data_IF_717877892938
#
_entry.id   IF_717877892938
#
_cell.length_a   1.000
_cell.length_b   1.000
_cell.length_c   1.000
_cell.angle_alpha   90.00
_cell.angle_beta   90.00
_cell.angle_gamma   90.00
#
_symmetry.space_group_name_H-M   'P 1'
#
loop_
_entity.id
_entity.type
_entity.pdbx_description
1 polymer ?
#
# COMPACT_ATOMS: atom_id res chain seq x y z
N UNK A 1 26.94 -21.92 -6.47
CA UNK A 1 26.20 -20.52 -6.32
C UNK A 1 24.40 -20.58 -6.00
N UNK A 2 24.14 -20.28 -5.33
CA UNK A 2 22.84 -19.89 -4.69
C UNK A 2 21.50 -19.08 -6.05
N UNK A 3 20.67 -19.97 -6.08
CA UNK A 3 19.99 -19.75 -7.46
C UNK A 3 19.35 -18.08 -7.42
N UNK A 4 19.11 -17.18 -7.88
CA UNK A 4 18.31 -15.95 -7.41
C UNK A 4 17.01 -16.52 -6.82
N UNK A 5 16.37 -15.41 -6.17
CA UNK A 5 14.88 -16.09 -4.94
C UNK A 5 14.04 -15.85 -5.96
N UNK A 6 12.99 -16.81 -6.29
CA UNK A 6 12.04 -16.35 -6.54
C UNK A 6 11.03 -15.62 -5.98
N UNK A 7 10.77 -14.76 -7.10
CA UNK A 7 9.43 -13.44 -6.40
C UNK A 7 8.42 -14.03 -7.45
N UNK A 8 7.07 -14.37 -6.74
CA UNK A 8 5.81 -13.89 -7.64
C UNK A 8 4.81 -13.20 -6.83
N UNK A 9 4.12 -12.47 -7.43
CA UNK A 9 3.68 -11.16 -7.23
C UNK A 9 1.90 -11.45 -7.83
N UNK A 10 1.04 -12.13 -6.89
CA UNK A 10 -0.50 -12.68 -6.80
C UNK A 10 -1.41 -11.92 -6.31
N UNK A 11 -2.58 -12.11 -7.18
CA UNK A 11 -3.93 -11.52 -6.24
C UNK A 11 -4.13 -12.26 -4.79
N UNK A 12 -4.57 -11.50 -4.16
CA UNK A 12 -4.63 -12.50 -2.68
C UNK A 12 -6.10 -13.18 -2.79
N UNK A 13 -5.85 -14.27 -2.30
CA UNK A 13 -6.84 -15.31 -2.14
C UNK A 13 -7.21 -15.36 -0.82
N UNK A 14 -8.96 -16.09 -0.36
CA UNK A 14 -8.92 -16.48 0.91
C UNK A 14 -8.51 -17.04 1.74
N UNK A 15 -7.65 -17.86 1.12
CA UNK A 15 -6.31 -18.84 2.10
C UNK A 15 -5.30 -18.32 2.70
N UNK A 16 -5.22 -16.89 2.12
CA UNK A 16 -4.13 -16.22 2.64
C UNK A 16 -4.38 -15.09 3.75
N UNK A 17 -5.79 -15.14 4.00
CA UNK A 17 -6.26 -13.93 5.32
C UNK A 17 -5.37 -14.26 6.30
N UNK A 18 -5.36 -15.26 6.65
CA UNK A 18 -4.39 -15.73 8.50
C UNK A 18 -2.94 -15.30 7.89
N UNK A 19 -2.22 -15.51 7.10
CA UNK A 19 -0.97 -15.31 6.54
C UNK A 19 -0.80 -13.45 6.85
N UNK A 20 -1.71 -12.70 5.99
CA UNK A 20 -1.65 -11.21 5.79
C UNK A 20 -2.23 -10.79 6.80
N UNK A 21 -2.84 -11.38 7.94
CA UNK A 21 -3.28 -10.56 9.21
C UNK A 21 -1.63 -10.74 9.96
N UNK A 22 -0.97 -11.88 10.08
CA UNK A 22 0.69 -11.79 10.81
C UNK A 22 0.92 -10.63 10.32
N UNK A 23 1.71 -10.37 8.85
CA UNK A 23 2.25 -9.56 8.45
C UNK A 23 1.85 -8.43 8.53
N UNK A 24 0.16 -7.95 8.40
CA UNK A 24 -0.05 -6.53 9.14
C UNK A 24 0.27 -6.54 10.40
N UNK A 25 0.06 -7.38 11.15
CA UNK A 25 -0.07 -7.09 13.22
C UNK A 25 1.54 -6.85 13.23
N UNK A 26 2.40 -7.68 12.94
CA UNK A 26 3.96 -7.71 12.75
C UNK A 26 4.56 -6.07 12.31
N UNK A 27 4.07 -5.35 11.76
CA UNK A 27 4.09 -4.08 11.23
C UNK A 27 3.32 -2.89 11.74
N UNK A 28 2.29 -3.45 12.69
CA UNK A 28 1.78 -1.96 13.58
C UNK A 28 2.99 -1.45 15.04
N UNK A 29 3.16 0.19 14.74
CA UNK A 29 2.11 1.23 14.34
C UNK A 29 2.22 1.46 12.80
N UNK A 30 3.17 1.04 12.20
CA UNK A 30 2.99 1.77 11.02
C UNK A 30 1.72 1.46 10.02
N UNK A 31 1.08 0.43 10.07
CA UNK A 31 0.08 0.13 9.29
C UNK A 31 -0.93 0.03 11.09
N UNK A 32 -2.36 0.37 10.59
CA UNK A 32 -3.20 0.34 11.49
C UNK A 32 -3.48 -1.14 11.76
N UNK A 33 -3.50 -1.47 12.94
CA UNK A 33 -4.50 -2.85 13.87
C UNK A 33 -5.50 -3.17 13.39
N UNK A 34 -5.41 -4.47 12.57
CA UNK A 34 -7.51 -4.78 12.36
C UNK A 34 -7.54 -6.20 12.79
N UNK A 35 -8.60 -6.47 12.96
CA UNK A 35 -9.10 -8.50 13.03
C UNK A 35 -9.59 -8.79 11.87
N UNK A 36 -10.06 -9.84 12.22
CA UNK A 36 -10.19 -10.66 10.85
C UNK A 36 -11.29 -10.10 9.78
N UNK A 37 -12.44 -9.63 10.73
CA UNK A 37 -13.63 -9.18 9.75
C UNK A 37 -13.06 -7.54 9.37
N UNK A 38 -12.45 -6.91 10.08
CA UNK A 38 -12.00 -5.33 9.38
C UNK A 38 -11.36 -6.04 8.21
N UNK A 39 -10.16 -6.74 8.46
CA UNK A 39 -9.44 -7.58 6.63
C UNK A 39 -10.24 -8.10 5.53
N UNK A 40 -10.99 -8.39 6.55
CA UNK A 40 -12.18 -9.10 5.09
C UNK A 40 -13.24 -8.13 4.59
N UNK A 41 -13.39 -7.11 5.64
CA UNK A 41 -13.86 -5.45 4.26
C UNK A 41 -12.80 -5.12 3.70
N UNK A 42 -11.72 -4.84 4.11
CA UNK A 42 -10.51 -4.05 3.46
C UNK A 42 -10.44 -4.47 2.07
N UNK A 43 -10.24 -6.05 2.10
CA UNK A 43 -10.02 -7.32 0.99
C UNK A 43 -11.13 -6.99 -0.35
N UNK A 44 -12.44 -6.78 0.64
CA UNK A 44 -13.60 -6.36 -0.54
C UNK A 44 -13.50 -5.14 -0.93
N UNK A 45 -12.96 -4.48 -0.17
CA UNK A 45 -13.37 -2.86 -1.01
C UNK A 45 -12.31 -2.71 -1.86
N UNK A 46 -11.00 -3.85 -2.06
CA UNK A 46 -10.00 -3.66 -2.70
C UNK A 46 -9.71 -4.36 -4.31
N UNK A 47 -10.08 -3.41 -5.18
CA UNK A 47 -9.87 -4.29 -6.52
C UNK A 47 -8.37 -4.83 -6.61
N UNK A 48 -7.44 -4.17 -6.41
CA UNK A 48 -6.35 -4.63 -6.61
C UNK A 48 -5.93 -5.09 -4.99
N UNK A 49 -5.56 -6.28 -5.22
CA UNK A 49 -4.94 -6.64 -2.98
C UNK A 49 -3.77 -7.91 -3.88
N UNK A 50 -2.62 -7.27 -4.06
CA UNK A 50 -1.52 -8.43 -4.03
C UNK A 50 -0.54 -8.99 -2.55
N UNK A 51 -0.38 -10.14 -2.75
CA UNK A 51 0.30 -10.65 -2.22
C UNK A 51 1.72 -10.54 -2.82
N UNK A 52 2.59 -11.19 -1.93
CA UNK A 52 4.66 -11.24 -2.32
C UNK A 52 4.77 -12.43 -1.63
N UNK A 53 5.20 -13.29 -2.74
CA UNK A 53 5.66 -14.31 -2.27
C UNK A 53 7.59 -14.50 -2.86
N UNK A 54 8.02 -15.12 -1.89
CA UNK A 54 9.56 -15.29 -2.13
C UNK A 54 9.64 -16.66 -2.02
N UNK A 55 10.33 -17.23 -2.67
CA UNK A 55 10.69 -18.66 -2.67
C UNK A 55 8.70 -19.27 -1.84
N UNK A 56 8.11 -19.24 -2.28
CA UNK A 56 6.53 -19.75 -2.64
C UNK A 56 6.20 -19.70 -0.66
N UNK A 57 6.62 -18.68 -0.02
CA UNK A 57 6.37 -18.00 1.45
C UNK A 57 5.57 -16.80 1.01
N UNK A 58 4.70 -16.67 1.56
CA UNK A 58 3.96 -14.98 1.47
C UNK A 58 4.77 -14.32 2.64
N UNK A 59 5.31 -12.90 2.05
CA UNK A 59 6.31 -12.16 2.66
C UNK A 59 5.77 -10.44 2.51
N UNK A 60 4.92 -10.41 2.20
CA UNK A 60 4.06 -8.72 1.80
C UNK A 60 2.95 -8.67 0.94
N UNK A 61 2.17 -7.61 1.83
CA UNK A 61 1.09 -7.42 0.92
C UNK A 61 0.37 -6.18 0.72
N UNK A 62 -0.16 -5.36 -0.61
CA UNK A 62 -0.57 -4.43 -0.39
C UNK A 62 -2.10 -4.56 -0.43
N UNK A 63 -3.21 -3.54 -0.50
CA UNK A 63 -4.15 -2.86 -0.71
C UNK A 63 -4.43 -1.88 -1.29
N UNK A 64 -4.90 -1.91 -2.26
CA UNK A 64 -5.63 -0.63 -3.19
C UNK A 64 -6.81 -0.44 -3.52
N UNK A 65 -7.97 1.01 -3.14
CA UNK A 65 -8.90 0.85 -3.67
C UNK A 65 -9.36 2.10 -4.08
N UNK A 66 -10.74 1.55 -5.09
CA UNK A 66 -11.01 3.02 -5.68
C UNK A 66 -11.54 4.70 -5.00
N UNK A 67 -11.73 5.43 -5.43
CA UNK A 67 -12.33 6.75 -5.12
C UNK A 67 -13.72 7.03 -4.75
N UNK A 68 -14.17 5.87 -4.83
CA UNK A 68 -15.86 5.43 -4.64
C UNK A 68 -16.30 4.66 -3.44
N UNK A 69 -14.95 3.99 -3.05
CA UNK A 69 -15.52 3.20 -1.54
C UNK A 69 -16.10 4.12 -0.58
N UNK A 70 -17.06 3.17 0.45
CA UNK A 70 -17.02 4.32 1.74
C UNK A 70 -16.23 3.91 2.78
N UNK A 71 -14.78 3.66 2.67
CA UNK A 71 -13.89 3.67 3.42
C UNK A 71 -14.06 4.96 4.35
N UNK A 72 -14.08 4.30 5.52
CA UNK A 72 -13.77 5.94 6.60
C UNK A 72 -12.78 6.13 7.19
N UNK A 73 -11.85 6.10 6.46
CA UNK A 73 -10.32 6.45 7.32
C UNK A 73 -10.40 7.95 7.04
N UNK A 74 -9.53 8.74 7.65
CA UNK A 74 -9.81 10.24 7.35
C UNK A 74 -8.32 10.26 6.64
N UNK A 75 -7.61 9.66 6.39
CA UNK A 75 -6.72 10.02 5.50
C UNK A 75 -7.28 9.69 3.83
N UNK A 76 -7.95 8.71 3.65
CA UNK A 76 -8.72 8.42 2.33
C UNK A 76 -9.86 9.57 2.21
N UNK A 77 -10.54 9.63 3.08
CA UNK A 77 -11.77 10.69 3.42
C UNK A 77 -10.93 12.80 2.96
N UNK A 78 -9.62 12.80 3.42
CA UNK A 78 -9.05 13.80 2.43
C UNK A 78 -8.96 13.76 1.48
N UNK A 79 -8.54 12.68 0.14
CA UNK A 79 -8.47 12.63 -0.77
C UNK A 79 -9.82 12.71 -1.62
N UNK A 80 -10.68 11.88 -1.05
CA UNK A 80 -12.24 11.87 -1.34
C UNK A 80 -12.68 13.23 -1.32
N UNK A 81 -12.05 13.77 -0.50
CA UNK A 81 -13.00 15.80 -0.75
C UNK A 81 -12.03 16.50 -1.69
N UNK A 82 -11.12 15.99 -2.42
CA UNK A 82 -10.56 16.98 -2.85
C UNK A 82 -10.05 16.52 -4.10
N UNK A 83 -10.90 15.05 -4.53
CA UNK A 83 -10.09 14.59 -6.12
C UNK A 83 -11.27 13.72 -6.36
N UNK A 84 -11.81 13.67 -7.77
CA UNK A 84 -12.94 12.85 -8.09
C UNK A 84 -12.69 11.33 -8.29
N UNK A 85 -11.32 10.90 -8.55
CA UNK A 85 -10.83 10.07 -9.80
C UNK A 85 -9.42 9.60 -9.34
N UNK A 86 -9.09 8.94 -8.15
CA UNK A 86 -8.03 8.30 -7.79
C UNK A 86 -8.39 7.05 -7.40
N UNK A 87 -6.71 5.90 -7.24
CA UNK A 87 -6.71 4.76 -6.70
C UNK A 87 -5.91 5.08 -5.31
N UNK A 88 -5.92 4.52 -3.92
CA UNK A 88 -5.97 4.69 -2.45
C UNK A 88 -4.89 3.48 -1.91
N UNK A 89 -3.67 3.36 -2.26
CA UNK A 89 -3.19 2.49 -1.85
C UNK A 89 -3.07 2.70 0.48
N UNK A 90 -4.17 1.62 0.97
CA UNK A 90 -4.47 2.06 2.22
C UNK A 90 -3.02 1.18 2.65
N UNK A 91 -2.88 0.61 2.32
CA UNK A 91 -1.90 -0.40 3.44
C UNK A 91 -0.80 -1.06 2.14
N UNK A 92 0.56 -1.25 3.09
CA UNK A 92 1.44 -2.23 2.36
C UNK A 92 2.33 -2.85 3.69
N UNK A 93 2.95 -4.06 3.80
CA UNK A 93 3.23 -4.61 4.77
C UNK A 93 4.19 -5.47 3.78
N UNK A 94 5.57 -5.65 4.93
CA UNK A 94 6.76 -7.04 4.67
C UNK A 94 7.17 -7.33 5.90
N UNK A 95 7.00 -8.55 5.89
CA UNK A 95 7.71 -9.42 7.11
C UNK A 95 9.11 -8.70 7.28
N UNK A 96 10.06 -8.86 8.40
CA UNK A 96 11.21 -7.91 8.64
C UNK A 96 12.06 -8.13 7.80
N UNK A 97 12.59 -9.24 7.59
CA UNK A 97 13.67 -10.63 7.29
C UNK A 97 13.53 -9.86 5.06
N UNK A 98 12.15 -9.42 5.14
CA UNK A 98 12.10 -9.67 3.18
C UNK A 98 12.30 -7.94 3.21
N UNK A 99 12.03 -7.24 4.33
CA UNK A 99 12.47 -5.78 3.37
C UNK A 99 14.08 -5.43 3.48
N UNK A 100 14.31 -4.62 2.30
CA UNK A 100 15.85 -4.09 1.94
C UNK A 100 16.29 -5.24 0.53
N UNK A 101 15.10 -5.86 0.02
CA UNK A 101 15.50 -6.83 -0.82
C UNK A 101 14.56 -6.33 -2.15
N UNK A 102 14.32 -4.63 -2.26
CA UNK A 102 13.84 -4.60 -3.78
C UNK A 102 12.50 -4.74 -3.85
N UNK A 103 11.47 -5.64 -2.77
CA UNK A 103 10.14 -6.12 -2.84
C UNK A 103 8.79 -5.00 -3.55
N UNK A 104 9.14 -3.99 -2.70
CA UNK A 104 8.34 -3.20 -2.71
C UNK A 104 8.20 -2.13 -3.61
N UNK A 105 9.58 -2.17 -4.43
CA UNK A 105 9.58 -1.94 -5.92
C UNK A 105 9.20 -2.36 -6.74
N UNK A 106 8.94 -3.98 -6.60
CA UNK A 106 8.24 -4.89 -7.74
C UNK A 106 7.27 -4.56 -7.53
N UNK A 107 6.49 -4.35 -6.42
CA UNK A 107 4.79 -4.71 -5.88
C UNK A 107 4.14 -3.15 -6.50
N UNK A 108 4.86 -1.66 -6.31
CA UNK A 108 4.57 -1.11 -6.64
C UNK A 108 4.87 -0.98 -8.02
N UNK A 109 5.48 -1.55 -9.20
CA UNK A 109 5.57 -1.69 -10.30
C UNK A 109 4.02 -2.57 -10.81
N UNK A 110 3.92 -3.62 -10.15
CA UNK A 110 2.56 -3.91 -10.58
C UNK A 110 1.17 -3.74 -9.60
N UNK A 111 1.55 -2.92 -9.30
CA UNK A 111 -0.22 -1.76 -8.69
C UNK A 111 -0.10 -1.13 -10.08
N UNK A 112 0.99 -0.23 -10.02
CA UNK A 112 1.49 0.47 -11.52
C UNK A 112 0.83 0.10 -12.96
N UNK A 113 0.78 -1.51 -13.27
CA UNK A 113 0.98 -2.07 -14.20
C UNK A 113 -0.55 -2.27 -14.25
N UNK A 114 -1.08 -2.74 -13.20
CA UNK A 114 -3.03 -2.89 -12.94
C UNK A 114 -3.86 -1.77 -13.39
N UNK A 115 -3.18 -1.01 -12.32
CA UNK A 115 -3.97 0.35 -12.67
C UNK A 115 -3.85 1.28 -14.43
N UNK A 116 -2.27 0.99 -15.09
CA UNK A 116 -2.79 1.65 -16.38
C UNK A 116 -3.59 0.36 -17.43
N UNK A 117 -3.47 -0.60 -16.89
CA UNK A 117 -4.97 -2.10 -17.50
C UNK A 117 -5.99 -1.91 -17.51
N UNK A 118 -6.19 -1.22 -16.28
CA UNK A 118 -7.41 -0.83 -15.75
C UNK A 118 -8.21 1.01 -16.25
N UNK A 119 -6.95 1.81 -16.72
CA UNK A 119 -7.94 3.21 -17.04
C UNK A 119 -7.68 3.91 -15.73
N UNK A 120 -7.06 3.36 -14.92
CA UNK A 120 -6.74 4.24 -13.62
C UNK A 120 -5.67 5.49 -13.95
N UNK A 121 -6.06 6.75 -13.48
CA UNK A 121 -5.51 7.84 -13.15
C UNK A 121 -4.19 7.82 -12.47
N UNK A 122 -4.46 7.94 -11.15
CA UNK A 122 -3.69 8.33 -10.30
C UNK A 122 -3.62 7.83 -8.87
N UNK A 123 -2.24 6.93 -8.53
CA UNK A 123 -2.45 6.51 -6.92
C UNK A 123 -1.64 7.50 -5.99
N UNK A 124 -2.91 7.53 -4.64
CA UNK A 124 -3.22 8.24 -3.73
C UNK A 124 -2.33 7.42 -2.43
N UNK A 125 -1.62 7.96 -1.62
CA UNK A 125 -1.48 7.92 0.13
C UNK A 125 -1.15 8.56 0.74
N UNK A 126 -0.37 7.84 1.91
CA UNK A 126 -0.03 8.92 3.34
C UNK A 126 1.46 8.09 3.48
N UNK A 127 2.38 9.35 3.74
CA UNK A 127 3.23 8.76 4.88
C UNK A 127 3.65 10.17 5.93
N UNK A 128 4.20 9.33 6.71
CA UNK A 128 4.25 10.29 7.97
C UNK A 128 5.29 11.23 8.18
N UNK A 129 5.20 12.03 8.36
CA UNK A 129 6.15 12.88 8.64
C UNK A 129 6.68 14.22 10.31
N UNK A 130 5.59 13.77 10.58
CA UNK A 130 5.61 13.63 12.30
C UNK A 130 5.03 12.88 13.29
N UNK A 131 6.02 11.69 13.90
CA UNK A 131 6.97 11.48 13.44
C UNK A 131 7.87 10.70 12.08
N UNK A 132 8.90 11.15 11.53
CA UNK A 132 8.69 11.14 10.10
C UNK A 132 9.13 9.44 9.61
N UNK A 133 8.65 8.87 8.78
CA UNK A 133 9.27 7.59 8.83
C UNK A 133 9.89 7.73 7.26
N UNK A 134 11.05 8.31 7.54
CA UNK A 134 12.33 9.06 6.98
C UNK A 134 12.58 7.43 5.64
N UNK A 135 12.34 6.50 5.63
CA UNK A 135 12.81 5.58 4.46
C UNK A 135 11.62 5.26 3.48
N UNK A 136 10.73 5.52 4.33
CA UNK A 136 9.26 5.58 3.10
C UNK A 136 9.11 6.93 2.93
N UNK A 137 9.59 7.96 3.26
CA UNK A 137 9.45 9.50 2.42
C UNK A 137 10.40 9.57 1.17
N UNK A 138 11.48 8.28 1.60
CA UNK A 138 12.46 8.48 0.39
C UNK A 138 12.20 7.49 -0.42
N UNK A 139 11.80 6.31 -0.41
CA UNK A 139 11.16 5.45 -0.99
C UNK A 139 9.94 6.40 -2.21
N UNK A 140 8.84 6.94 -1.71
CA UNK A 140 7.92 7.36 -2.19
C UNK A 140 8.57 8.75 -3.09
N UNK A 141 9.13 9.24 -2.69
CA UNK A 141 9.86 10.73 -3.22
C UNK A 141 10.97 9.97 -4.71
N UNK A 142 11.92 8.53 -4.62
CA UNK A 142 12.30 8.32 -5.77
C UNK A 142 11.32 7.48 -6.60
N UNK A 143 10.26 7.32 -6.30
CA UNK A 143 9.26 6.61 -7.23
C UNK A 143 8.25 7.47 -7.88
N UNK A 144 8.41 9.26 -7.57
CA UNK A 144 7.88 10.47 -8.27
C UNK A 144 6.63 10.21 -7.60
N UNK A 145 6.61 10.14 -6.19
CA UNK A 145 5.30 10.75 -5.77
C UNK A 145 5.44 12.32 -4.88
N UNK A 146 4.46 13.02 -5.17
CA UNK A 146 4.52 14.37 -5.23
C UNK A 146 3.59 14.57 -3.66
N UNK A 147 3.61 15.58 -2.84
CA UNK A 147 3.51 15.64 -1.93
C UNK A 147 2.11 16.95 -2.22
N UNK A 148 0.78 16.67 -1.98
CA UNK A 148 -0.15 17.25 -2.33
C UNK A 148 -1.08 17.99 -1.09
N UNK A 149 -0.42 17.37 -0.28
CA UNK A 149 -1.10 18.91 1.23
C UNK A 149 -0.48 17.53 2.47
N UNK A 150 -0.70 18.09 3.64
CA UNK A 150 -0.22 17.58 4.87
C UNK A 150 -1.62 17.45 5.58
N UNK A 151 -2.04 16.42 6.40
CA UNK A 151 -2.58 16.62 7.71
C UNK A 151 -2.59 16.08 8.83
N UNK A 152 -2.79 17.05 10.17
CA UNK A 152 -3.07 16.07 10.83
C UNK A 152 -3.85 14.96 11.53
N UNK A 153 -3.59 13.94 12.20
CA UNK A 153 -4.55 12.72 12.58
C UNK A 153 -5.12 12.51 13.92
N UNK A 154 -6.13 12.78 14.21
CA UNK A 154 -6.46 12.25 15.31
C UNK A 154 -5.85 11.34 16.16
N UNK A 155 -4.86 10.71 15.69
CA UNK A 155 -4.35 9.69 16.51
C UNK A 155 -2.77 10.39 16.76
N UNK A 156 -2.36 11.62 16.44
CA UNK A 156 -0.99 12.66 16.96
C UNK A 156 -0.60 12.13 16.00
N UNK A 157 -0.38 12.08 14.54
CA UNK A 157 0.43 11.16 13.45
C UNK A 157 0.30 12.85 12.32
N UNK A 158 1.14 13.67 12.28
CA UNK A 158 0.74 14.18 10.73
C UNK A 158 1.51 13.66 9.24
N UNK A 159 1.06 13.37 8.82
CA UNK A 159 1.29 12.86 6.90
C UNK A 159 1.22 13.67 5.94
N UNK A 160 2.06 13.32 5.39
CA UNK A 160 2.14 14.05 4.02
C UNK A 160 1.04 12.77 3.01
N UNK A 161 -0.02 13.75 2.61
CA UNK A 161 -0.34 13.33 1.21
C UNK A 161 -0.25 13.29 -0.09
N UNK A 162 0.18 12.35 -0.68
CA UNK A 162 0.92 12.35 -1.92
C UNK A 162 0.26 11.17 -2.70
N UNK A 163 0.60 12.13 -3.88
CA UNK A 163 -0.31 11.09 -5.72
C UNK A 163 1.09 11.33 -6.54
N UNK A 164 0.63 9.92 -6.83
CA UNK A 164 1.76 10.12 -8.84
C UNK A 164 0.55 9.57 -9.69
N UNK A 165 0.90 10.00 -10.85
CA UNK A 165 0.10 9.87 -11.96
C UNK A 165 0.81 8.33 -12.57
N UNK A 166 -0.34 7.31 -12.35
CA UNK A 166 -0.19 5.65 -13.28
C UNK A 166 0.85 6.15 -14.59
N UNK A 167 0.93 4.56 -14.68
CA UNK A 167 2.18 4.91 -15.36
C UNK A 167 3.48 5.65 -15.58
N UNK A 168 3.53 6.06 -15.00
CA UNK A 168 5.00 7.60 -14.96
C UNK A 168 6.23 6.62 -15.02
N UNK A 169 7.37 6.92 -15.11
CA UNK A 169 8.53 6.69 -14.89
C UNK A 169 8.87 7.23 -13.44
N UNK A 170 9.50 6.10 -12.65
CA UNK A 170 9.71 6.35 -11.42
C UNK A 170 11.37 6.86 -11.17
#
# INVERSE_FOLDING_TARGET
>A
MSAAPDVVIRTIEQGDLDRILEINEANVPEVGSVDVDRMSYLLAESPIALAVDLDGWTVGFCLVMPSDSAYDSVNYRWFTARYDDFMYLDRVAFEAEAQGHGLGTLLYAEVDRLMVERGDSHLALEVNVDPPNEPSLAFHARRGFLEVGQQDTPYGIRVSMQMRRAGSPG
#
